data_IF_801244089647
#
_entry.id   IF_801244089647
#
_cell.length_a   1.000
_cell.length_b   1.000
_cell.length_c   1.000
_cell.angle_alpha   90.00
_cell.angle_beta   90.00
_cell.angle_gamma   90.00
#
_symmetry.space_group_name_H-M   'P 1'
#
loop_
_entity.id
_entity.type
_entity.pdbx_description
1 polymer ?
#
# COMPACT_ATOMS: atom_id res chain seq x y z
N UNK A 1 -9.72 6.91 -7.71
CA UNK A 1 -9.56 5.95 -6.61
C UNK A 1 -10.63 5.01 -6.60
N UNK A 2 -10.70 3.87 -6.75
CA UNK A 2 -11.78 2.66 -6.90
C UNK A 2 -12.39 2.30 -4.84
N UNK A 3 -11.17 1.95 -4.50
CA UNK A 3 -11.26 2.07 -3.01
C UNK A 3 -10.67 2.19 -1.94
N UNK A 4 -11.15 2.41 -1.38
CA UNK A 4 -10.55 3.46 -0.17
C UNK A 4 -10.90 2.17 1.46
N UNK A 5 -10.10 2.00 2.06
CA UNK A 5 -10.03 1.44 4.10
C UNK A 5 -9.07 1.90 4.39
N UNK A 6 -9.53 2.39 5.57
CA UNK A 6 -9.37 2.93 6.86
C UNK A 6 -9.11 1.83 7.53
N UNK A 7 -7.97 1.43 8.62
CA UNK A 7 -7.66 0.70 10.00
C UNK A 7 -7.34 1.84 11.15
N UNK A 8 -7.45 1.43 12.53
CA UNK A 8 -6.80 1.91 13.36
C UNK A 8 -6.65 1.19 14.45
N UNK A 9 -5.30 0.90 14.85
CA UNK A 9 -5.14 0.07 15.76
C UNK A 9 -4.56 1.02 17.29
N UNK A 10 -4.77 0.51 18.07
CA UNK A 10 -4.51 1.42 19.34
C UNK A 10 -3.34 0.29 20.42
N UNK A 11 -2.33 0.46 20.73
CA UNK A 11 -1.42 0.22 21.47
C UNK A 11 -1.24 0.70 22.90
N UNK A 12 -1.43 -0.06 23.92
CA UNK A 12 -1.61 0.78 25.47
C UNK A 12 -0.58 -0.40 26.35
N UNK A 13 0.26 0.35 27.01
CA UNK A 13 0.83 -0.37 28.02
C UNK A 13 0.31 -0.40 29.10
N UNK A 14 -0.32 -1.18 30.45
CA UNK A 14 -0.82 -1.29 31.41
C UNK A 14 0.12 -2.06 32.31
N UNK A 15 0.79 -0.84 33.14
CA UNK A 15 1.48 -1.71 34.30
C UNK A 15 0.80 -0.96 35.98
N UNK A 16 0.98 -2.02 36.84
CA UNK A 16 0.55 -2.07 38.05
C UNK A 16 -0.80 -2.28 38.67
N UNK A 17 -1.80 -1.15 37.83
CA UNK A 17 -3.53 -1.54 38.27
C UNK A 17 -4.04 -1.63 36.66
N UNK A 18 -5.06 -2.35 36.63
CA UNK A 18 -6.08 -1.76 35.38
C UNK A 18 -6.31 -0.54 34.92
N UNK A 19 -6.10 0.55 35.94
CA UNK A 19 -6.63 2.11 35.92
C UNK A 19 -5.52 2.87 35.36
N UNK A 20 -4.12 2.34 34.92
CA UNK A 20 -3.04 3.14 34.97
C UNK A 20 -2.71 3.13 33.47
N UNK A 21 -2.69 3.48 32.08
CA UNK A 21 -2.32 3.74 31.14
C UNK A 21 -1.12 4.89 30.87
N UNK A 22 0.01 4.06 30.36
CA UNK A 22 1.10 4.93 30.76
C UNK A 22 1.58 5.21 28.96
N UNK A 23 1.61 4.73 28.35
CA UNK A 23 1.76 4.82 26.66
C UNK A 23 0.64 4.17 26.00
N UNK A 24 0.25 5.39 25.14
CA UNK A 24 -1.10 5.05 24.23
C UNK A 24 -0.47 5.53 22.74
N UNK A 25 -0.47 4.74 21.80
CA UNK A 25 -0.16 5.08 20.58
C UNK A 25 -1.22 4.49 19.63
N UNK A 26 -1.50 5.16 19.00
CA UNK A 26 -1.98 4.80 17.52
C UNK A 26 -1.30 4.70 16.05
N UNK A 27 -1.62 3.25 15.90
CA UNK A 27 -1.00 3.34 14.24
C UNK A 27 -2.38 3.26 13.51
N UNK A 28 -2.27 4.63 12.52
CA UNK A 28 -3.23 4.33 11.21
C UNK A 28 -2.81 3.65 9.76
N UNK A 29 -3.63 2.92 9.14
CA UNK A 29 -3.36 2.44 8.11
C UNK A 29 -4.18 2.56 6.63
N UNK A 30 -4.00 2.87 5.73
CA UNK A 30 -5.33 2.91 4.82
C UNK A 30 -4.63 2.56 3.65
N UNK A 31 -5.49 1.81 2.83
CA UNK A 31 -5.43 0.98 1.74
C UNK A 31 -6.61 1.64 0.78
N UNK A 32 -5.60 2.50 -0.38
CA UNK A 32 -5.91 3.00 -1.17
C UNK A 32 -6.08 2.64 -2.76
N UNK A 33 -6.69 2.25 -3.51
CA UNK A 33 -6.68 0.93 -4.52
C UNK A 33 -7.41 1.64 -6.11
N UNK A 34 -6.56 1.71 -6.17
CA UNK A 34 -6.99 2.25 -8.00
C UNK A 34 -6.91 0.89 -9.25
N UNK A 35 -7.83 0.75 -9.95
CA UNK A 35 -7.85 -0.31 -10.89
C UNK A 35 -7.59 0.50 -12.42
N UNK A 36 -6.74 0.21 -13.12
CA UNK A 36 -6.86 0.63 -14.89
C UNK A 36 -6.89 -0.61 -15.78
N UNK A 37 -8.13 -0.06 -16.61
CA UNK A 37 -8.25 -1.41 -17.72
C UNK A 37 -7.30 -1.22 -18.60
N UNK A 38 -6.36 -0.12 -18.52
CA UNK A 38 -5.35 0.16 -20.01
C UNK A 38 -3.93 -0.29 -18.93
N UNK A 39 -2.97 -0.42 -20.58
CA UNK A 39 -1.72 -0.14 -20.13
C UNK A 39 -1.41 0.65 -19.40
N UNK A 40 -0.38 0.65 -17.90
CA UNK A 40 -0.36 2.12 -17.26
C UNK A 40 1.51 1.78 -17.32
N UNK A 41 1.69 3.36 -18.50
CA UNK A 41 3.08 3.44 -18.40
C UNK A 41 3.84 4.06 -16.70
N UNK A 42 4.96 4.82 -17.01
CA UNK A 42 5.82 5.45 -15.77
C UNK A 42 4.75 6.39 -15.30
N UNK A 43 4.26 7.29 -16.12
CA UNK A 43 3.44 9.07 -15.80
C UNK A 43 2.26 8.16 -15.30
N UNK A 44 1.84 6.98 -15.18
CA UNK A 44 0.49 6.94 -14.74
C UNK A 44 0.79 6.56 -13.39
N UNK A 45 2.04 5.60 -12.84
CA UNK A 45 2.68 5.42 -11.65
C UNK A 45 2.68 6.66 -10.92
N UNK A 46 3.78 7.56 -11.49
CA UNK A 46 4.04 8.39 -10.47
C UNK A 46 3.03 9.57 -10.52
N UNK A 47 1.66 9.61 -11.16
CA UNK A 47 1.04 10.57 -11.11
C UNK A 47 -0.14 9.74 -9.65
N UNK A 48 0.10 8.66 -9.43
CA UNK A 48 -1.04 7.82 -8.03
C UNK A 48 -0.01 7.86 -7.42
N UNK A 49 1.30 7.97 -6.97
CA UNK A 49 2.11 8.27 -6.22
C UNK A 49 2.48 9.22 -5.49
N UNK A 50 2.30 10.69 -6.52
CA UNK A 50 1.86 12.01 -6.25
C UNK A 50 0.38 12.03 -5.65
N UNK A 51 -0.49 11.87 -6.40
CA UNK A 51 -1.41 11.21 -5.13
C UNK A 51 -1.75 11.04 -3.68
N UNK A 52 -0.74 9.57 -4.03
CA UNK A 52 -0.24 9.15 -2.57
C UNK A 52 0.08 10.27 -1.29
N UNK A 53 0.96 11.25 -1.82
CA UNK A 53 1.56 11.80 -0.86
C UNK A 53 0.75 13.03 -1.06
N UNK A 54 -0.30 13.63 -1.48
CA UNK A 54 -1.06 14.52 -1.43
C UNK A 54 -2.06 14.22 -0.29
N UNK A 55 -2.14 13.05 -0.13
CA UNK A 55 -3.51 12.43 0.97
C UNK A 55 -2.73 13.01 2.29
N UNK A 56 -1.30 13.02 2.32
CA UNK A 56 -1.06 13.09 3.96
C UNK A 56 -1.10 15.17 3.98
N UNK A 57 -1.36 15.78 2.99
CA UNK A 57 -0.96 17.04 3.99
C UNK A 57 -2.98 17.48 4.36
N UNK A 58 -4.07 16.35 3.87
CA UNK A 58 -5.41 16.42 4.37
C UNK A 58 -6.07 15.54 4.78
N UNK A 59 -6.67 14.99 5.54
CA UNK A 59 -7.10 15.55 7.05
C UNK A 59 -6.68 14.72 7.98
N UNK A 60 -5.38 14.16 7.26
CA UNK A 60 -4.35 13.34 8.42
C UNK A 60 -3.72 14.27 9.00
N UNK A 61 -4.17 14.85 10.25
CA UNK A 61 -3.33 15.70 11.18
C UNK A 61 -2.54 14.80 12.30
N UNK A 62 -1.48 14.98 12.08
CA UNK A 62 -0.55 13.79 13.41
C UNK A 62 -0.85 14.73 14.38
N UNK A 63 -2.03 14.21 15.34
CA UNK A 63 -1.65 14.47 17.01
C UNK A 63 -0.66 13.69 17.50
N UNK A 64 -0.04 14.03 18.87
CA UNK A 64 0.70 13.55 19.53
C UNK A 64 0.38 11.91 20.41
N UNK A 65 -0.69 11.75 19.68
CA UNK A 65 -1.36 10.39 19.96
C UNK A 65 -0.95 9.15 18.39
N UNK A 66 -1.05 10.01 17.49
CA UNK A 66 -0.41 8.90 16.44
C UNK A 66 0.83 8.97 16.12
N UNK A 67 1.40 7.65 16.44
CA UNK A 67 2.94 7.46 16.47
C UNK A 67 2.99 6.91 14.91
N UNK A 68 2.05 6.48 14.42
CA UNK A 68 2.68 5.98 12.64
C UNK A 68 1.48 6.16 11.97
N UNK A 69 1.40 6.54 10.38
CA UNK A 69 0.51 6.36 9.37
C UNK A 69 1.26 5.55 8.54
N UNK A 70 0.60 4.53 7.99
CA UNK A 70 0.76 3.73 6.68
C UNK A 70 -0.06 4.02 5.75
N UNK A 71 0.34 4.62 3.95
CA UNK A 71 -1.00 4.21 3.07
C UNK A 71 -0.37 3.11 2.36
N UNK A 72 -0.74 1.91 2.03
CA UNK A 72 -0.79 1.14 0.96
C UNK A 72 -1.50 1.58 0.34
N UNK A 73 -0.72 2.19 -1.07
CA UNK A 73 -1.19 2.45 -2.25
C UNK A 73 -1.31 1.09 -3.29
N UNK A 74 -2.16 0.72 -4.07
CA UNK A 74 -2.07 -0.20 -4.78
C UNK A 74 -2.77 0.16 -5.82
N UNK A 75 -2.17 -0.08 -7.26
CA UNK A 75 -2.54 0.23 -8.53
C UNK A 75 -2.69 -0.69 -9.27
N UNK A 76 -3.83 -1.27 -9.39
CA UNK A 76 -4.13 -2.62 -10.31
C UNK A 76 -3.78 -2.09 -11.73
N UNK A 77 -3.48 -2.91 -13.02
CA UNK A 77 -3.89 -2.75 -14.52
C UNK A 77 -3.44 -3.76 -14.85
N UNK A 78 -5.25 -4.17 -15.53
CA UNK A 78 -5.47 -5.30 -16.63
C UNK A 78 -4.94 -5.72 -17.66
N UNK A 79 -3.90 -4.84 -17.70
CA UNK A 79 -3.26 -4.58 -19.53
C UNK A 79 -1.84 -4.57 -19.16
N UNK A 80 -1.82 -4.58 -17.92
CA UNK A 80 0.03 -4.46 -17.27
C UNK A 80 0.69 -3.05 -17.36
N UNK A 81 1.74 -2.99 -16.88
CA UNK A 81 2.84 -2.13 -17.22
C UNK A 81 4.33 -1.69 -17.89
N UNK A 82 4.49 -0.65 -18.19
CA UNK A 82 5.36 -0.62 -18.64
C UNK A 82 6.85 -0.91 -17.71
N UNK A 83 8.29 -1.11 -18.38
CA UNK A 83 9.81 -1.60 -17.33
C UNK A 83 9.41 -0.71 -16.93
N UNK A 84 9.56 0.86 -17.28
CA UNK A 84 10.23 2.43 -16.42
C UNK A 84 8.70 2.54 -15.35
N UNK A 85 7.86 1.67 -15.25
CA UNK A 85 6.73 2.40 -14.59
C UNK A 85 7.02 1.26 -13.28
N UNK A 86 7.67 -0.38 -13.87
CA UNK A 86 7.77 -1.15 -12.83
C UNK A 86 9.26 -0.96 -11.86
N UNK A 87 9.96 0.02 -12.86
CA UNK A 87 11.42 0.33 -12.24
C UNK A 87 11.17 1.42 -11.37
N UNK A 88 10.38 2.16 -11.43
CA UNK A 88 9.78 3.37 -11.11
C UNK A 88 9.06 2.90 -9.63
N UNK A 89 8.64 2.02 -9.48
CA UNK A 89 7.54 1.54 -8.49
C UNK A 89 8.18 0.79 -7.68
N UNK A 90 9.87 0.06 -8.09
CA UNK A 90 10.63 -0.62 -7.17
C UNK A 90 11.41 0.18 -6.44
N UNK A 91 11.23 1.20 -6.95
CA UNK A 91 12.66 2.64 -6.87
C UNK A 91 11.79 3.44 -5.40
N UNK A 92 10.70 3.65 -5.51
CA UNK A 92 10.07 4.75 -5.16
C UNK A 92 9.99 4.55 -3.49
N UNK A 93 10.45 5.74 -2.82
CA UNK A 93 10.62 6.05 -1.77
C UNK A 93 10.07 7.13 -0.76
N UNK A 94 9.19 7.18 -0.02
CA UNK A 94 8.54 7.92 0.48
C UNK A 94 8.59 7.55 2.18
N UNK A 95 9.37 8.53 3.29
CA UNK A 95 8.77 8.47 4.43
C UNK A 95 8.59 10.30 4.30
N UNK A 96 7.87 10.62 5.88
CA UNK A 96 7.63 12.17 6.26
C UNK A 96 7.43 12.16 7.88
N UNK A 97 8.10 11.98 8.58
CA UNK A 97 7.84 12.42 9.74
C UNK A 97 7.60 14.49 10.07
N UNK A 98 6.72 14.39 11.22
CA UNK A 98 6.11 15.39 11.78
C UNK A 98 6.60 15.71 13.54
N UNK A 99 7.72 17.13 13.13
CA UNK A 99 8.03 17.59 14.16
C UNK A 99 9.23 16.52 14.77
N UNK A 100 10.12 16.20 13.73
CA UNK A 100 11.38 15.50 13.96
C UNK A 100 11.07 14.18 14.30
N UNK A 101 10.05 13.91 14.48
CA UNK A 101 9.03 12.72 14.87
C UNK A 101 8.35 12.55 15.84
N UNK A 102 8.58 13.27 16.47
CA UNK A 102 7.81 13.54 17.90
C UNK A 102 6.05 13.56 17.83
N UNK A 103 5.66 13.98 16.80
CA UNK A 103 4.36 14.03 15.79
C UNK A 103 4.12 12.63 15.18
N UNK A 104 5.18 11.83 15.15
CA UNK A 104 4.68 10.41 14.56
C UNK A 104 5.47 10.45 12.94
N UNK A 105 5.42 9.45 11.90
CA UNK A 105 5.63 9.77 10.72
C UNK A 105 4.65 8.71 9.80
N UNK A 106 4.75 9.42 8.65
CA UNK A 106 4.03 8.57 7.83
C UNK A 106 5.34 7.57 6.52
N UNK A 107 4.68 6.84 5.87
CA UNK A 107 4.88 6.13 5.33
C UNK A 107 4.46 5.65 3.74
N UNK A 108 4.52 5.63 2.99
CA UNK A 108 3.90 4.74 1.49
C UNK A 108 4.64 3.56 1.23
N UNK A 109 3.84 2.69 1.28
CA UNK A 109 3.54 1.22 0.82
C UNK A 109 3.32 1.47 -0.54
N UNK A 110 4.01 1.39 -1.63
CA UNK A 110 3.51 1.48 -3.13
C UNK A 110 3.32 -0.25 -3.66
N UNK A 111 2.24 -0.43 -4.15
CA UNK A 111 1.91 -2.02 -4.75
C UNK A 111 1.48 -2.30 -6.15
N UNK A 112 2.07 -2.39 -6.98
CA UNK A 112 1.52 -2.22 -8.81
C UNK A 112 1.01 -3.99 -8.70
N UNK A 113 -0.10 -3.93 -9.01
CA UNK A 113 -0.83 -6.03 -9.77
C UNK A 113 -1.01 -5.40 -10.58
N UNK A 114 -0.01 -6.32 -11.64
CA UNK A 114 -0.18 -6.90 -13.05
C UNK A 114 -1.19 -7.78 -13.52
N UNK A 115 -2.48 -7.63 -13.73
CA UNK A 115 -3.44 -8.98 -14.15
C UNK A 115 -2.78 -9.83 -15.68
N UNK A 116 -2.28 -8.80 -16.38
CA UNK A 116 -2.26 -9.48 -17.42
C UNK A 116 -1.19 -10.39 -17.44
N UNK A 117 0.18 -10.45 -16.50
CA UNK A 117 0.60 -11.70 -15.84
C UNK A 117 0.87 -11.98 -15.17
N UNK A 118 -0.17 -11.87 -14.02
CA UNK A 118 -0.08 -12.30 -12.88
C UNK A 118 0.96 -12.08 -12.16
N UNK A 119 1.35 -10.68 -12.48
CA UNK A 119 2.38 -10.28 -11.21
C UNK A 119 2.45 -9.20 -10.35
N UNK A 120 3.32 -9.22 -9.10
CA UNK A 120 3.29 -7.89 -8.42
C UNK A 120 4.94 -7.25 -8.18
N UNK A 121 4.23 -6.28 -8.22
CA UNK A 121 6.07 -5.62 -7.91
C UNK A 121 5.67 -4.23 -6.96
N UNK A 122 6.54 -3.92 -5.95
CA UNK A 122 6.61 -3.48 -4.68
C UNK A 122 7.70 -2.64 -4.72
N UNK A 123 7.80 -0.98 -3.58
CA UNK A 123 8.76 -0.75 -3.34
C UNK A 123 9.06 -1.26 -2.34
N UNK A 124 10.54 -1.01 -1.84
CA UNK A 124 11.35 -1.63 -0.55
C UNK A 124 10.05 -1.83 0.46
N UNK A 125 9.65 -1.21 1.09
CA UNK A 125 8.57 -0.78 2.37
C UNK A 125 7.20 -1.93 1.93
N UNK A 126 6.83 -1.87 0.58
CA UNK A 126 5.54 -2.78 0.41
C UNK A 126 6.01 -3.90 0.27
N UNK A 127 7.19 -4.19 0.41
CA UNK A 127 7.40 -6.40 0.60
C UNK A 127 7.17 -6.77 1.93
N UNK A 128 6.51 -5.75 2.84
CA UNK A 128 5.44 -6.29 4.30
C UNK A 128 4.58 -6.65 3.65
N UNK A 129 3.82 -6.05 2.70
CA UNK A 129 2.03 -6.38 2.54
C UNK A 129 1.83 -7.06 1.10
N UNK A 130 2.96 -7.19 0.30
CA UNK A 130 2.88 -7.51 -0.94
C UNK A 130 2.31 -8.94 -0.88
N UNK A 131 2.15 -10.04 -0.20
CA UNK A 131 1.38 -11.40 -0.25
C UNK A 131 0.00 -11.39 0.11
N UNK A 132 -0.19 -10.37 0.65
CA UNK A 132 -1.50 -10.22 0.96
C UNK A 132 -2.60 -9.70 -0.35
N UNK A 133 -1.82 -8.81 -1.61
CA UNK A 133 -2.13 -9.11 -2.69
C UNK A 133 -1.88 -9.67 -3.96
N UNK A 134 -1.34 -10.74 -3.32
CA UNK A 134 -1.23 -11.86 -4.35
C UNK A 134 -2.62 -12.43 -5.21
N UNK A 135 -2.50 -12.51 -6.44
CA UNK A 135 -3.43 -13.41 -7.48
C UNK A 135 -3.36 -14.94 -7.23
N UNK A 136 -4.73 -15.29 -6.39
CA UNK A 136 -4.68 -16.47 -6.53
C UNK A 136 -4.48 -17.14 -8.15
N UNK A 137 -3.70 -18.26 -7.93
CA UNK A 137 -3.95 -18.99 -9.12
C UNK A 137 -4.99 -19.94 -8.86
N UNK A 138 -6.21 -20.01 -10.38
CA UNK A 138 -6.91 -21.21 -10.72
C UNK A 138 -6.69 -22.69 -10.27
N UNK A 139 -6.05 -22.66 -9.36
CA UNK A 139 -5.53 -24.64 -9.19
C UNK A 139 -7.02 -25.48 -9.52
N UNK A 140 -7.58 -25.36 -10.60
CA UNK A 140 -8.53 -26.24 -11.14
C UNK A 140 -9.40 -25.72 -12.30
N UNK A 141 -9.09 -26.84 -13.44
CA UNK A 141 -9.89 -26.72 -14.66
C UNK A 141 -9.12 -25.92 -16.17
N UNK A 142 -7.87 -26.44 -16.50
CA UNK A 142 -7.94 -26.74 -17.80
C UNK A 142 -7.01 -27.53 -17.88
N UNK A 143 -7.03 -28.57 -17.79
CA UNK A 143 -6.55 -30.33 -18.67
C UNK A 143 -7.68 -30.66 -19.62
N UNK A 144 -8.20 -29.86 -20.25
CA UNK A 144 -8.68 -30.30 -21.83
C UNK A 144 -8.48 -29.88 -22.80
N UNK A 145 -7.60 -29.41 -23.47
CA UNK A 145 -7.42 -29.66 -24.96
C UNK A 145 -5.86 -29.45 -25.44
N UNK A 146 -4.88 -30.52 -25.32
CA UNK A 146 -4.20 -30.46 -26.03
C UNK A 146 -4.92 -32.08 -27.05
N UNK A 147 -5.00 -31.31 -28.00
CA UNK A 147 -5.78 -32.55 -29.25
C UNK A 147 -4.55 -33.16 -30.17
N UNK A 148 -4.88 -34.76 -29.71
CA UNK A 148 -4.09 -35.51 -30.66
C UNK A 148 -4.17 -35.56 -31.95
N UNK A 149 -2.80 -35.89 -32.36
CA UNK A 149 -2.37 -36.01 -33.75
C UNK A 149 -1.23 -34.75 -34.32
#
# INVERSE_FOLDING_TARGET
VDIFAKSSTEHFRQVLTKSIKIDQHYNKEYAVVKADKRFVDKNGVEEFSKYLKSLINEPFTPSVDIMSTIINGVLISASGFSEEAISYAKKFKFSKSFLLGIKGWCDIRLIIVDLNEGKLYSNHKGKEVISAYKIKSSSGGDKAKKLIL
#
